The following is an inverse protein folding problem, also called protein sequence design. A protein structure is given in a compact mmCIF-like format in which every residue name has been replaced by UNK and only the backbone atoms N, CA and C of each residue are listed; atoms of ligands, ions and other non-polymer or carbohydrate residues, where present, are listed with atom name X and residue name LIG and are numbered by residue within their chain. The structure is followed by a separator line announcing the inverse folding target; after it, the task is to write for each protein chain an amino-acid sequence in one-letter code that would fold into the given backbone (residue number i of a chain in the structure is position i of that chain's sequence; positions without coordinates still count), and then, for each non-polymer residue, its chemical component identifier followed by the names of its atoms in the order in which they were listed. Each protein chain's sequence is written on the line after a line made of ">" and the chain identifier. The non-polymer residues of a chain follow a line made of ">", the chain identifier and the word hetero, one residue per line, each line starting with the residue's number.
data_IF_592148267099
#
_entry.id   IF_592148267099
#
_cell.length_a   1.000
_cell.length_b   1.000
_cell.length_c   1.000
_cell.angle_alpha   90.00
_cell.angle_beta   90.00
_cell.angle_gamma   90.00
#
_symmetry.space_group_name_H-M   'P 1'
#
loop_
_entity.id
_entity.type
_entity.pdbx_description
1 polymer ?
#
# COMPACT_ATOMS: atom_id res chain seq x y z
N UNK A 1 -4.12 -3.90 -5.44
CA UNK A 1 -5.45 -4.24 -4.43
C UNK A 1 -5.21 -5.14 -3.46
N UNK A 2 -4.54 -6.22 -4.12
CA UNK A 2 -4.44 -7.45 -3.05
C UNK A 2 -3.40 -7.20 -2.03
N UNK A 3 -2.24 -6.30 -2.30
CA UNK A 3 -1.04 -6.70 -1.03
C UNK A 3 -1.39 -4.92 -0.14
N UNK A 4 -2.59 -4.83 -0.48
CA UNK A 4 -3.12 -3.70 0.81
C UNK A 4 -3.31 -4.69 1.66
N UNK A 5 -4.26 -5.45 1.28
CA UNK A 5 -4.91 -6.78 2.26
C UNK A 5 -4.09 -7.39 2.77
N UNK A 6 -3.05 -7.87 1.99
CA UNK A 6 -1.89 -8.74 2.03
C UNK A 6 -0.64 -8.44 2.30
N UNK A 7 -0.07 -7.39 2.30
CA UNK A 7 1.61 -6.70 2.49
C UNK A 7 2.50 -7.56 2.49
N UNK A 8 2.62 -8.96 3.19
CA UNK A 8 3.59 -9.60 3.04
C UNK A 8 3.79 -10.90 1.40
N UNK A 9 2.56 -10.34 0.36
CA UNK A 9 2.44 -10.80 -0.84
C UNK A 9 3.31 -10.15 -1.62
N UNK A 10 4.52 -10.33 -1.70
CA UNK A 10 5.82 -9.75 -3.20
C UNK A 10 5.38 -10.05 -4.47
N UNK A 11 5.70 -9.26 -5.55
CA UNK A 11 5.52 -10.07 -6.71
C UNK A 11 6.57 -10.40 -7.48
N UNK A 12 6.82 -10.79 -8.50
CA UNK A 12 8.38 -11.72 -9.07
C UNK A 12 9.59 -10.49 -9.39
N UNK A 13 8.94 -9.45 -9.55
CA UNK A 13 9.44 -8.61 -9.53
C UNK A 13 10.35 -7.88 -8.50
N UNK A 14 9.82 -7.86 -7.28
CA UNK A 14 10.91 -8.16 -5.79
C UNK A 14 11.87 -8.82 -5.79
N UNK A 15 13.36 -7.89 -5.69
CA UNK A 15 14.64 -8.10 -5.97
C UNK A 15 15.18 -8.74 -4.30
N UNK A 16 14.12 -8.46 -3.51
CA UNK A 16 14.70 -9.04 -2.02
C UNK A 16 13.03 -8.79 -1.82
N UNK A 17 12.06 -10.17 -1.65
CA UNK A 17 11.27 -10.14 -0.95
C UNK A 17 10.39 -9.90 0.22
N UNK A 18 11.65 -10.44 1.17
CA UNK A 18 11.53 -9.75 2.73
C UNK A 18 11.96 -8.38 3.04
N UNK A 19 12.62 -8.13 2.45
CA UNK A 19 13.25 -6.54 2.34
C UNK A 19 11.82 -5.90 1.67
N UNK A 20 11.39 -6.34 0.52
CA UNK A 20 10.17 -5.57 -0.28
C UNK A 20 9.04 -5.59 1.09
N UNK A 21 8.44 -7.06 1.85
CA UNK A 21 7.34 -6.87 2.25
C UNK A 21 7.29 -5.71 3.41
N UNK A 22 8.42 -6.07 4.14
CA UNK A 22 9.12 -4.95 5.50
C UNK A 22 8.66 -3.88 5.03
N UNK A 23 9.07 -3.11 3.75
CA UNK A 23 9.44 -2.21 3.05
C UNK A 23 7.70 -1.52 3.44
N UNK A 24 6.94 -2.02 2.78
CA UNK A 24 5.36 -1.75 2.31
C UNK A 24 4.96 -1.84 3.51
N UNK A 25 4.93 -2.59 4.21
CA UNK A 25 3.90 -2.61 5.25
C UNK A 25 4.17 -1.21 6.18
N UNK A 26 5.43 -0.77 6.17
CA UNK A 26 6.44 0.49 6.91
C UNK A 26 5.18 1.10 5.97
N UNK A 27 5.81 1.69 4.65
CA UNK A 27 5.34 2.82 4.06
C UNK A 27 3.60 2.59 4.29
N UNK A 28 2.84 1.44 4.54
CA UNK A 28 1.63 1.63 4.62
C UNK A 28 1.06 2.02 6.02
N UNK A 29 1.91 1.59 6.99
CA UNK A 29 1.71 1.85 8.61
C UNK A 29 1.80 3.75 8.35
N UNK A 30 3.15 3.90 8.18
CA UNK A 30 3.26 5.57 8.05
C UNK A 30 1.89 6.74 6.98
N UNK A 31 1.65 6.09 5.80
CA UNK A 31 0.41 6.70 5.30
C UNK A 31 -0.94 6.65 6.03
N UNK A 32 -0.84 5.55 6.73
CA UNK A 32 -2.26 5.96 7.17
C UNK A 32 -2.18 6.30 8.88
N UNK A 33 -1.06 6.28 9.38
CA UNK A 33 -1.15 7.04 10.81
C UNK A 33 -1.22 8.40 10.38
N UNK A 34 -0.43 9.33 9.74
CA UNK A 34 -0.17 10.20 8.44
C UNK A 34 -1.33 10.73 8.09
N UNK A 35 -1.97 10.05 7.76
CA UNK A 35 -3.02 10.37 6.76
C UNK A 35 -2.74 11.01 5.49
N UNK A 36 -1.46 10.46 4.92
CA UNK A 36 -0.65 11.28 3.85
C UNK A 36 -1.20 10.65 1.96
N UNK A 37 -1.58 11.40 1.75
CA UNK A 37 -1.93 11.28 0.09
C UNK A 37 -0.57 10.08 -0.47
N UNK A 38 -1.11 8.88 -1.06
CA UNK A 38 -0.32 8.43 -1.76
C UNK A 38 -0.42 7.96 -3.46
N UNK A 39 1.02 8.50 -4.06
CA UNK A 39 0.60 8.06 -5.84
C UNK A 39 1.71 6.82 -5.75
N UNK A 40 1.24 5.79 -6.35
CA UNK A 40 1.59 4.77 -6.76
C UNK A 40 0.91 4.33 -8.23
N UNK A 41 2.43 3.95 -8.95
CA UNK A 41 3.01 3.69 -10.38
C UNK A 41 2.26 2.80 -10.98
N UNK A 42 1.58 1.81 -10.34
CA UNK A 42 0.64 0.60 -10.78
C UNK A 42 -1.32 0.51 -9.92
N UNK A 43 -1.58 1.63 -9.52
CA UNK A 43 -2.58 2.16 -9.27
C UNK A 43 -3.29 2.50 -10.03
N UNK A 44 -4.62 2.43 -10.61
CA UNK A 44 -5.72 2.76 -11.52
C UNK A 44 -5.33 3.85 -11.63
N UNK A 45 -5.37 4.47 -12.51
CA UNK A 45 -5.68 5.89 -13.13
C UNK A 45 -6.47 7.23 -12.39
N UNK A 46 -6.59 7.73 -11.81
CA UNK A 46 -4.89 8.85 -11.53
C UNK A 46 -3.87 8.13 -10.49
N UNK A 47 -3.46 7.27 -10.14
CA UNK A 47 -2.47 6.15 -9.09
C UNK A 47 -2.82 7.22 -8.12
N UNK A 48 -3.80 8.22 -7.50
CA UNK A 48 -3.67 8.53 -5.94
C UNK A 48 -4.73 8.14 -5.24
N UNK A 49 -4.33 7.41 -3.96
CA UNK A 49 -4.98 7.48 -3.10
C UNK A 49 -4.81 7.56 -1.05
N UNK A 50 -5.63 7.59 -0.54
CA UNK A 50 -5.13 7.54 0.93
C UNK A 50 -5.30 6.02 1.39
N UNK A 51 -4.57 5.75 2.21
CA UNK A 51 -4.57 4.52 3.12
C UNK A 51 -5.29 4.14 4.55
N UNK A 52 -6.40 3.45 4.70
CA UNK A 52 -6.57 3.80 6.34
C UNK A 52 -6.26 2.03 6.41
N UNK A 53 -5.91 2.32 7.99
CA UNK A 53 -5.98 1.05 8.69
C UNK A 53 -7.06 0.55 8.93
N UNK A 54 -7.42 -1.43 8.60
CA UNK A 54 -8.90 -1.67 9.24
C UNK A 54 -7.95 -2.68 9.73
N UNK A 55 -7.86 -3.00 11.30
CA UNK A 55 -7.44 -3.82 12.34
C UNK A 55 -5.95 -4.07 11.97
N UNK A 56 -5.82 -5.48 11.33
CA UNK A 56 -4.38 -6.00 11.08
C UNK A 56 -4.12 -5.54 9.60
N UNK A 57 -4.84 -4.84 8.91
CA UNK A 57 -4.57 -4.80 7.19
C UNK A 57 -4.99 -3.36 6.86
N UNK A 58 -4.73 -3.24 5.57
CA UNK A 58 -5.15 -1.95 5.15
C UNK A 58 -5.63 -1.65 3.99
N UNK A 59 -6.64 -0.50 3.85
CA UNK A 59 -7.20 -0.25 2.78
C UNK A 59 -7.00 0.74 2.37
N UNK A 60 -7.24 0.42 0.63
CA UNK A 60 -6.50 1.56 -0.18
C UNK A 60 -8.12 2.30 -0.45
N UNK A 61 -8.15 3.77 -0.09
CA UNK A 61 -9.62 4.73 -0.51
C UNK A 61 -9.25 5.65 -1.54
N UNK A 62 -9.29 5.46 -2.82
CA UNK A 62 -9.21 6.01 -3.93
C UNK A 62 -9.61 7.73 -4.02
N UNK A 63 -8.59 8.55 -4.64
CA UNK A 63 -9.26 9.95 -4.52
C UNK A 63 -10.45 10.69 -5.56
N UNK A 64 -10.42 9.81 -6.13
CA UNK A 64 -11.83 9.69 -7.37
C UNK A 64 -12.46 8.47 -7.67
N UNK A 65 -14.00 9.43 -7.21
CA UNK A 65 -15.04 7.67 -7.63
C UNK A 65 -14.80 7.64 -8.90
#
# INVERSE_FOLDING_TARGET
>A
NFQFLHPEWGVAFDQDPELAASTRKRAFEMAASDNLMVAGAHIGFPGLLKIVKDGDAWKPVPSSR
#
